data_IF_094022706146
#
_entry.id   IF_094022706146
#
_cell.length_a   1.000
_cell.length_b   1.000
_cell.length_c   1.000
_cell.angle_alpha   90.00
_cell.angle_beta   90.00
_cell.angle_gamma   90.00
#
_symmetry.space_group_name_H-M   'P 1'
#
loop_
_entity.id
_entity.type
_entity.pdbx_description
1 polymer ?
#
# COMPACT_ATOMS: atom_id res chain seq x y z
N UNK A 1 5.86 -3.81 2.27
CA UNK A 1 6.58 -4.39 1.15
C UNK A 1 6.80 -5.69 1.82
N UNK A 2 7.23 -7.23 1.18
CA UNK A 2 7.56 -8.11 2.04
C UNK A 2 9.15 -7.89 2.33
N UNK A 3 9.18 -8.26 3.64
CA UNK A 3 10.68 -8.62 4.55
C UNK A 3 11.50 -9.23 4.01
N UNK A 4 12.25 -9.01 3.09
CA UNK A 4 13.42 -10.09 2.80
C UNK A 4 14.25 -10.80 4.31
N UNK A 5 14.15 -10.22 5.53
CA UNK A 5 14.83 -10.57 6.14
C UNK A 5 14.32 -11.47 7.06
N UNK A 6 12.86 -11.80 6.84
CA UNK A 6 11.98 -12.45 7.71
C UNK A 6 10.88 -12.77 7.01
N UNK A 7 11.12 -14.26 7.08
CA UNK A 7 9.66 -15.22 6.21
C UNK A 7 8.51 -15.07 6.54
N UNK A 8 7.80 -14.66 5.90
CA UNK A 8 6.29 -13.69 6.22
C UNK A 8 6.41 -12.78 6.94
N UNK A 9 6.81 -11.43 6.97
CA UNK A 9 7.41 -10.72 7.55
C UNK A 9 6.87 -9.43 6.53
N UNK A 10 6.69 -8.34 7.12
CA UNK A 10 6.36 -7.19 6.16
C UNK A 10 6.66 -5.95 7.31
N UNK A 11 7.41 -5.16 6.26
CA UNK A 11 7.68 -3.37 6.57
C UNK A 11 7.28 -2.56 5.32
N UNK A 12 7.34 -1.37 6.08
CA UNK A 12 7.28 0.04 4.80
C UNK A 12 7.49 0.09 3.80
N UNK A 13 7.29 0.44 2.72
CA UNK A 13 7.36 0.77 1.29
C UNK A 13 8.86 2.07 1.48
N UNK A 14 9.53 1.52 1.26
CA UNK A 14 10.78 2.91 1.31
C UNK A 14 11.15 3.18 -0.52
N UNK A 15 10.70 2.61 -1.20
CA UNK A 15 11.50 2.82 -2.36
C UNK A 15 10.24 2.88 -3.78
N UNK A 16 10.78 3.46 -4.19
CA UNK A 16 9.35 4.00 -5.60
C UNK A 16 8.87 2.71 -6.48
N UNK A 17 8.08 2.80 -6.86
CA UNK A 17 7.83 1.48 -7.82
C UNK A 17 7.75 -0.17 -7.29
N UNK A 18 7.91 0.12 -6.09
CA UNK A 18 8.49 -1.42 -5.67
C UNK A 18 7.46 -2.63 -5.56
N UNK A 19 7.95 -3.23 -6.97
CA UNK A 19 7.31 -5.00 -6.79
C UNK A 19 7.10 -5.69 -5.73
N UNK A 20 7.80 -5.27 -5.02
CA UNK A 20 7.96 -6.57 -3.36
C UNK A 20 6.23 -5.28 -2.53
N UNK A 21 5.55 -4.41 -2.83
CA UNK A 21 4.36 -4.34 -2.01
C UNK A 21 3.51 -5.22 -2.44
N UNK A 22 2.80 -5.45 -1.22
CA UNK A 22 1.50 -6.59 -0.54
C UNK A 22 0.98 -5.89 -0.41
N UNK A 23 0.29 -4.75 -0.40
CA UNK A 23 -0.98 -4.27 0.37
C UNK A 23 -0.21 -3.16 0.79
N UNK A 24 -1.70 -2.10 1.69
CA UNK A 24 -1.85 -0.99 2.42
C UNK A 24 -2.01 -1.54 3.56
N UNK A 25 -1.04 -0.83 4.91
CA UNK A 25 -1.49 -1.55 6.06
C UNK A 25 -2.28 -0.42 6.55
N UNK A 26 -3.45 -1.18 7.21
CA UNK A 26 -4.50 -0.77 7.92
C UNK A 26 -5.18 -1.13 9.18
N UNK A 27 -5.20 -0.11 10.22
CA UNK A 27 -6.36 -0.08 11.49
C UNK A 27 -7.44 -0.81 11.39
N UNK A 28 -8.21 -0.75 10.99
CA UNK A 28 -9.56 -1.57 10.72
C UNK A 28 -9.98 -2.58 9.16
N UNK A 29 -9.11 -3.22 9.50
CA UNK A 29 -9.83 -4.54 8.06
C UNK A 29 -11.06 -4.58 7.77
N UNK A 30 -11.55 -4.73 6.82
CA UNK A 30 -12.65 -5.42 6.74
C UNK A 30 -13.22 -6.51 6.63
N UNK A 31 -11.75 -7.56 6.35
CA UNK A 31 -11.97 -9.37 6.39
C UNK A 31 -10.26 -9.22 6.81
N UNK A 32 -10.06 -10.27 7.76
CA UNK A 32 -8.94 -10.87 8.36
C UNK A 32 -8.76 -12.19 7.28
N UNK A 33 -7.66 -12.16 6.24
CA UNK A 33 -7.98 -13.55 5.68
C UNK A 33 -6.12 -14.07 6.62
N UNK A 34 -7.05 -15.06 7.21
CA UNK A 34 -6.05 -16.21 8.03
C UNK A 34 -5.22 -17.03 7.77
N UNK A 35 -4.49 -17.45 7.73
CA UNK A 35 -3.56 -18.98 8.00
C UNK A 35 -3.66 -19.38 9.48
N UNK A 36 -4.55 -20.51 9.60
CA UNK A 36 -4.56 -19.97 11.16
C UNK A 36 -2.97 -21.01 11.43
N UNK A 37 -2.24 -20.78 12.05
CA UNK A 37 -1.72 -21.56 13.22
C UNK A 37 -1.87 -21.41 14.52
N UNK A 38 -2.25 -22.26 14.67
CA UNK A 38 -2.48 -22.48 16.61
C UNK A 38 -1.74 -22.02 17.65
N UNK A 39 -0.76 -20.81 17.12
CA UNK A 39 -0.14 -20.31 18.34
C UNK A 39 -0.02 -19.16 18.95
N UNK A 40 -1.03 -18.42 19.66
CA UNK A 40 -1.69 -17.24 20.03
C UNK A 40 -0.32 -16.70 20.73
N UNK A 41 1.17 -16.73 20.75
CA UNK A 41 2.09 -16.26 20.64
C UNK A 41 2.41 -15.43 19.80
N UNK A 42 2.15 -15.55 18.46
CA UNK A 42 2.51 -14.63 17.56
C UNK A 42 1.53 -13.17 17.24
N UNK A 43 0.60 -13.33 18.14
CA UNK A 43 -0.76 -12.28 17.78
C UNK A 43 -0.07 -10.38 18.09
N UNK A 44 1.05 -10.40 18.32
CA UNK A 44 1.86 -9.15 18.69
C UNK A 44 2.62 -8.39 17.50
N UNK A 45 2.88 -9.19 16.73
CA UNK A 45 3.57 -9.10 15.80
C UNK A 45 2.88 -9.00 14.32
N UNK A 46 1.65 -9.23 14.33
CA UNK A 46 0.53 -9.64 13.39
C UNK A 46 0.86 -7.92 12.81
N UNK A 47 1.13 -7.69 10.93
CA UNK A 47 0.94 -6.43 10.35
C UNK A 47 -0.44 -6.24 9.62
N UNK A 48 -1.50 -6.14 10.30
CA UNK A 48 -2.69 -5.88 9.23
C UNK A 48 -3.01 -5.51 7.87
N UNK A 49 -3.03 -6.12 7.01
CA UNK A 49 -2.81 -5.17 5.92
C UNK A 49 -4.10 -5.68 4.98
N UNK A 50 -4.48 -4.74 4.35
CA UNK A 50 -5.47 -4.71 3.02
C UNK A 50 -4.68 -4.98 1.85
N UNK A 51 -5.48 -6.07 1.13
CA UNK A 51 -5.43 -6.23 -0.26
C UNK A 51 -6.47 -6.44 -1.07
N UNK A 52 -7.51 -5.60 -0.58
CA UNK A 52 -8.72 -5.29 -1.37
C UNK A 52 -9.69 -4.63 -0.99
N UNK A 53 -10.50 -3.97 -1.36
CA UNK A 53 -11.34 -3.02 -0.77
C UNK A 53 -10.70 -1.73 -0.92
N UNK A 54 -11.78 -0.96 0.32
CA UNK A 54 -11.90 0.82 0.20
C UNK A 54 -10.61 0.68 1.08
N UNK A 55 -9.30 1.83 0.96
CA UNK A 55 -8.67 1.92 2.46
C UNK A 55 -8.24 2.96 2.78
N UNK A 56 -8.23 3.99 3.72
CA UNK A 56 -7.38 5.21 3.99
C UNK A 56 -6.01 4.97 3.59
N UNK A 57 -5.62 5.75 2.88
CA UNK A 57 -4.24 5.06 2.35
C UNK A 57 -3.31 6.80 3.05
N UNK A 58 -2.38 6.67 3.25
CA UNK A 58 -1.42 7.72 3.28
C UNK A 58 -0.53 8.03 1.47
N UNK A 59 -0.87 8.93 1.07
CA UNK A 59 -0.24 10.03 -0.26
C UNK A 59 0.62 11.03 -0.22
N UNK A 60 1.25 10.96 -1.32
CA UNK A 60 2.45 12.26 -1.77
C UNK A 60 2.53 12.65 -3.18
N UNK A 61 2.36 13.95 -3.09
CA UNK A 61 1.98 14.44 -4.26
C UNK A 61 3.21 14.72 -4.87
N UNK A 62 4.55 13.81 -4.78
CA UNK A 62 5.74 13.77 -4.89
C UNK A 62 6.04 13.72 -6.94
N UNK A 63 5.05 12.81 -7.15
CA UNK A 63 4.87 12.83 -8.83
C UNK A 63 3.61 13.66 -9.26
N UNK A 64 3.14 14.36 -8.88
CA UNK A 64 2.43 15.69 -8.86
C UNK A 64 1.21 15.29 -8.68
N UNK A 65 0.23 16.12 -8.80
CA UNK A 65 -1.26 15.98 -8.31
C UNK A 65 -1.95 14.69 -8.39
N UNK A 66 -2.49 14.16 -7.88
CA UNK A 66 -3.76 12.91 -7.34
C UNK A 66 -4.81 13.26 -7.78
N UNK A 67 -5.61 12.50 -8.82
CA UNK A 67 -6.90 12.66 -9.05
C UNK A 67 -7.57 11.49 -9.11
N UNK A 68 -8.66 11.01 -8.38
CA UNK A 68 -9.67 9.97 -9.09
C UNK A 68 -9.86 9.47 -10.32
N UNK A 69 -9.08 8.34 -10.12
CA UNK A 69 -9.21 7.24 -11.25
C UNK A 69 -7.48 6.73 -11.43
N UNK A 70 -6.40 7.95 -10.76
CA UNK A 70 -5.10 7.83 -11.17
C UNK A 70 -4.86 6.29 -10.26
N UNK A 71 -3.80 6.06 -11.15
CA UNK A 71 -3.10 4.67 -10.66
C UNK A 71 -1.66 5.33 -10.01
N UNK A 72 -2.05 4.30 -8.77
CA UNK A 72 -1.04 4.94 -7.32
C UNK A 72 -0.26 3.38 -7.21
N UNK A 73 1.22 4.36 -6.75
CA UNK A 73 2.64 2.83 -6.57
C UNK A 73 3.01 3.47 -5.65
N UNK A 74 4.01 2.52 -4.55
CA UNK A 74 5.04 3.14 -3.88
C UNK A 74 5.52 4.52 -4.50
N UNK A 75 5.64 4.95 -3.02
CA UNK A 75 6.56 6.69 -2.57
C UNK A 75 7.87 6.36 -2.40
N UNK A 76 8.72 7.33 -2.63
CA UNK A 76 10.21 7.37 -1.92
C UNK A 76 10.04 7.69 -0.42
N UNK A 77 9.01 8.31 0.12
CA UNK A 77 8.48 8.57 1.44
C UNK A 77 7.80 7.25 1.92
N UNK A 78 9.11 6.28 3.77
CA UNK A 78 8.60 5.30 4.23
C UNK A 78 6.93 5.45 4.07
N UNK A 79 5.88 4.22 3.88
CA UNK A 79 4.43 3.83 4.00
C UNK A 79 3.77 4.75 3.56
N UNK A 80 4.11 5.58 2.07
CA UNK A 80 3.08 6.02 1.54
C UNK A 80 3.42 5.92 -0.08
N UNK A 81 1.93 6.15 -0.16
CA UNK A 81 1.82 5.95 -2.38
C UNK A 81 2.09 7.65 -3.06
N UNK A 82 1.93 7.22 -4.10
CA UNK A 82 2.24 8.76 -5.16
C UNK A 82 1.35 8.25 -6.40
N UNK A 83 1.24 9.54 -7.00
CA UNK A 83 1.29 9.06 -8.41
C UNK A 83 1.89 8.26 -9.38
N UNK A 84 1.67 7.26 -10.24
CA UNK A 84 2.14 6.34 -10.83
C UNK A 84 2.23 7.11 -12.11
N UNK A 85 3.56 7.16 -12.69
CA UNK A 85 3.72 8.04 -13.83
C UNK A 85 4.49 7.42 -14.71
N UNK A 86 5.34 6.22 -14.49
CA UNK A 86 6.21 5.62 -15.43
C UNK A 86 5.48 4.00 -15.59
N UNK A 87 4.89 3.65 -16.82
CA UNK A 87 4.32 2.95 -17.02
C UNK A 87 5.64 1.67 -17.48
N UNK A 88 6.47 1.53 -17.84
CA UNK A 88 7.32 0.94 -17.71
C UNK A 88 7.74 0.05 -16.53
N UNK A 89 7.26 0.86 -14.93
CA UNK A 89 7.70 0.40 -13.49
C UNK A 89 6.48 0.08 -12.84
N UNK A 90 5.56 0.39 -13.87
CA UNK A 90 4.26 -0.22 -13.41
C UNK A 90 3.84 -1.44 -13.39
N UNK A 91 4.03 -2.77 -13.60
CA UNK A 91 4.13 -3.88 -13.65
C UNK A 91 4.73 -4.28 -12.32
N UNK A 92 3.11 -5.07 -11.74
CA UNK A 92 3.90 -5.36 -10.45
C UNK A 92 3.67 -4.07 -9.15
N UNK A 93 4.08 -2.62 -9.28
CA UNK A 93 4.05 -1.80 -8.23
C UNK A 93 2.73 -0.87 -8.22
N UNK A 94 1.72 -1.37 -9.23
CA UNK A 94 0.48 -0.59 -8.64
C UNK A 94 -0.18 -1.71 -7.43
N UNK A 95 -0.74 -0.18 -6.63
CA UNK A 95 -1.12 -0.30 -5.64
C UNK A 95 -3.02 -0.54 -5.65
N UNK A 96 -3.35 0.26 -6.15
CA UNK A 96 -4.43 0.44 -6.50
C UNK A 96 -4.60 2.11 -7.19
N UNK A 97 -6.01 1.87 -7.63
CA UNK A 97 -7.06 3.66 -7.64
C UNK A 97 -7.37 4.30 -6.74
N UNK A 98 -6.90 5.71 -7.30
CA UNK A 98 -7.10 6.63 -6.29
C UNK A 98 -8.44 7.11 -6.34
N UNK A 99 -9.68 7.35 -5.01
CA UNK A 99 -10.62 7.52 -4.94
C UNK A 99 -10.86 8.94 -4.53
N UNK A 100 -9.54 9.74 -3.97
CA UNK A 100 -9.47 11.04 -3.64
C UNK A 100 -8.46 11.95 -4.75
N UNK A 101 -8.75 12.99 -3.88
CA UNK A 101 -8.04 13.63 -4.70
C UNK A 101 -6.79 14.58 -3.70
N UNK A 102 -5.52 14.73 -4.27
CA UNK A 102 -4.56 15.57 -3.32
C UNK A 102 -3.63 16.35 -4.70
N UNK A 103 -3.37 17.59 -4.36
CA UNK A 103 -2.84 19.07 -5.00
C UNK A 103 -1.45 19.23 -4.53
N UNK A 104 -0.98 18.74 -3.64
CA UNK A 104 0.50 19.52 -3.09
C UNK A 104 0.57 18.84 -1.74
N UNK A 105 1.85 18.46 -1.10
CA UNK A 105 2.68 18.02 -0.27
C UNK A 105 2.07 16.25 -0.01
N UNK A 106 1.47 16.16 1.39
CA UNK A 106 0.91 14.95 1.44
C UNK A 106 -0.28 14.77 2.42
N UNK A 107 -0.69 13.59 2.29
CA UNK A 107 -2.57 13.34 2.82
C UNK A 107 -2.77 11.68 3.10
N UNK A 108 -4.20 12.14 3.63
CA UNK A 108 -4.74 10.91 3.32
C UNK A 108 -6.41 10.59 2.49
N UNK A 109 -6.25 9.84 1.71
CA UNK A 109 -7.26 9.71 0.52
C UNK A 109 -7.25 8.21 0.56
N UNK A 110 -9.18 7.83 0.30
CA UNK A 110 -9.71 7.17 -0.42
C UNK A 110 -9.02 5.93 -1.50
N UNK A 111 -8.13 5.06 -1.12
CA UNK A 111 -8.11 4.03 -2.17
C UNK A 111 -8.65 3.13 -2.72
N UNK A 112 -9.23 2.41 -3.77
CA UNK A 112 -9.92 1.14 -4.08
C UNK A 112 -8.75 0.20 -4.53
N UNK A 113 -8.19 -0.56 -3.47
CA UNK A 113 -7.03 -1.59 -3.08
C UNK A 113 -7.59 -3.05 -4.52
N UNK A 114 -6.73 -2.94 -5.54
CA UNK A 114 -6.67 -4.12 -6.70
C UNK A 114 -5.13 -4.38 -6.93
N UNK A 115 -5.11 -5.93 -6.06
CA UNK A 115 -4.02 -6.77 -6.85
C UNK A 115 -3.56 -7.05 -8.09
N UNK A 116 -3.11 -6.85 -8.62
CA UNK A 116 -2.95 -7.14 -10.35
C UNK A 116 -1.50 -7.60 -10.53
#
# INVERSE_FOLDING_TARGET
>A
MINPKVEGGFVLSSQVYSTAVMGIYSTKPGARGRRQKTDLSYMKDEVPMAMIGIVPTKVSAENGPIHPGDLLVTSSRPGYAMKGTDRSQMLGAVIGKALGHLDVGTGVIEIGVTLQ
#
